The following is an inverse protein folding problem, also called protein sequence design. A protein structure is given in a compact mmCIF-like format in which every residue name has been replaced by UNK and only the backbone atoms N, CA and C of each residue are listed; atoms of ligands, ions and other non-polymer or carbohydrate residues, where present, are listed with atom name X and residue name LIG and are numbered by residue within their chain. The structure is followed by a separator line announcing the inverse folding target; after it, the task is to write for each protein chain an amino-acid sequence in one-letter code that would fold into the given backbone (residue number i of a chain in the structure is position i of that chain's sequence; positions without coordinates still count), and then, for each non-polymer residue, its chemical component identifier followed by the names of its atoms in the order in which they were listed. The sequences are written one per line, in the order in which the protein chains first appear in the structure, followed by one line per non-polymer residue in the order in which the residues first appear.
data_IF_263164754287
#
_entry.id   IF_263164754287
#
_cell.length_a   1.000
_cell.length_b   1.000
_cell.length_c   1.000
_cell.angle_alpha   90.00
_cell.angle_beta   90.00
_cell.angle_gamma   90.00
#
_symmetry.space_group_name_H-M   'P 1'
#
loop_
_entity.id
_entity.type
_entity.pdbx_description
1 polymer ?
#
# COMPACT_ATOMS: atom_id res chain seq x y z
N UNK A 1 -37.88 39.26 -34.33
CA UNK A 1 -37.26 40.38 -33.53
C UNK A 1 -37.11 40.20 -32.31
N UNK A 2 -35.46 39.66 -31.69
CA UNK A 2 -35.07 40.20 -30.22
C UNK A 2 -33.75 39.01 -30.21
N UNK A 3 -32.87 40.70 -30.29
CA UNK A 3 -31.74 40.43 -30.55
C UNK A 3 -31.19 40.49 -28.98
N UNK A 4 -30.08 39.23 -28.44
CA UNK A 4 -29.04 39.55 -27.20
C UNK A 4 -28.11 39.01 -27.72
N UNK A 5 -27.16 39.54 -28.27
CA UNK A 5 -25.65 40.47 -27.93
C UNK A 5 -25.05 39.59 -27.06
N UNK A 6 -23.89 38.58 -27.34
CA UNK A 6 -23.13 37.94 -26.77
C UNK A 6 -22.26 39.10 -26.89
N UNK A 7 -21.66 39.42 -25.34
CA UNK A 7 -20.53 40.14 -24.76
C UNK A 7 -19.67 39.05 -24.47
N UNK A 8 -18.49 39.47 -25.73
CA UNK A 8 -17.28 39.13 -26.04
C UNK A 8 -16.22 40.30 -24.86
N UNK A 9 -15.97 39.51 -23.54
CA UNK A 9 -14.74 40.62 -23.16
C UNK A 9 -13.14 39.78 -22.97
N UNK A 10 -12.39 39.46 -23.71
CA UNK A 10 -11.01 39.07 -23.76
C UNK A 10 -9.91 39.88 -22.57
N UNK A 11 -9.30 38.68 -21.61
CA UNK A 11 -7.95 39.57 -21.60
C UNK A 11 -7.27 37.99 -21.42
N UNK A 12 -6.27 37.31 -22.12
CA UNK A 12 -5.09 38.34 -21.68
C UNK A 12 -4.14 37.05 -21.23
N UNK A 13 -3.04 36.69 -21.76
CA UNK A 13 -2.13 35.31 -21.82
C UNK A 13 -1.02 35.60 -20.74
N UNK A 14 -0.78 34.27 -20.08
CA UNK A 14 0.29 33.94 -18.99
C UNK A 14 0.71 32.73 -19.46
N UNK A 15 1.62 32.88 -19.45
CA UNK A 15 3.09 31.28 -19.42
C UNK A 15 3.29 30.88 -18.76
N UNK A 16 3.64 29.58 -17.83
CA UNK A 16 3.76 28.93 -17.35
C UNK A 16 4.26 27.94 -17.20
N UNK A 17 5.59 27.00 -17.71
CA UNK A 17 5.79 25.83 -17.91
C UNK A 17 5.44 24.62 -17.36
N UNK A 18 5.48 22.96 -17.48
CA UNK A 18 4.37 21.92 -17.01
C UNK A 18 5.88 21.56 -16.10
N UNK A 19 4.77 21.48 -14.91
CA UNK A 19 5.11 20.66 -13.52
C UNK A 19 5.21 19.32 -14.03
N UNK A 20 6.30 18.43 -13.35
CA UNK A 20 6.72 17.30 -14.02
C UNK A 20 5.96 16.15 -13.33
N UNK A 21 5.39 15.32 -14.24
CA UNK A 21 5.09 13.79 -13.42
C UNK A 21 5.66 13.32 -12.26
N UNK A 22 5.25 13.14 -11.43
CA UNK A 22 5.52 12.43 -10.23
C UNK A 22 4.99 10.97 -10.00
N UNK A 23 5.66 10.04 -10.52
CA UNK A 23 5.14 8.30 -10.25
C UNK A 23 5.91 7.94 -9.08
N UNK A 24 5.80 7.28 -8.41
CA UNK A 24 6.35 7.33 -6.84
C UNK A 24 6.11 5.22 -7.57
N UNK A 25 7.01 5.00 -7.45
CA UNK A 25 7.94 3.51 -7.51
C UNK A 25 7.57 2.68 -6.27
N UNK A 26 7.41 1.27 -6.56
CA UNK A 26 6.78 0.69 -5.44
C UNK A 26 8.08 0.14 -4.72
N UNK A 27 8.41 0.75 -3.21
CA UNK A 27 9.32 -0.14 -2.23
C UNK A 27 8.98 -1.33 -2.35
N UNK A 28 10.41 -2.21 -1.99
CA UNK A 28 10.05 -3.71 -2.05
C UNK A 28 10.79 -4.04 -0.61
N UNK A 29 9.89 -4.75 0.55
CA UNK A 29 10.33 -4.94 1.51
C UNK A 29 11.32 -5.81 1.60
N UNK A 30 12.22 -6.27 1.82
CA UNK A 30 12.97 -7.68 2.48
C UNK A 30 12.34 -7.87 3.97
N UNK A 31 12.26 -9.62 3.82
CA UNK A 31 11.65 -9.96 5.44
C UNK A 31 13.10 -10.67 5.49
N UNK A 32 13.40 -9.97 6.89
CA UNK A 32 14.80 -10.83 7.17
C UNK A 32 13.72 -11.73 8.53
N UNK A 33 15.06 -13.36 8.11
CA UNK A 33 15.08 -14.19 8.91
C UNK A 33 15.95 -14.01 10.47
N UNK A 34 14.85 -14.31 11.10
CA UNK A 34 15.46 -14.22 12.97
C UNK A 34 16.27 -15.48 13.17
N UNK A 35 17.47 -15.39 13.13
CA UNK A 35 18.22 -16.72 13.74
C UNK A 35 18.46 -16.74 15.09
N UNK A 36 18.05 -17.35 16.09
CA UNK A 36 18.50 -17.32 17.61
C UNK A 36 19.33 -18.14 18.18
N UNK A 37 20.47 -17.23 18.66
CA UNK A 37 21.86 -17.90 19.06
C UNK A 37 21.80 -17.42 20.47
N UNK A 38 21.86 -18.30 21.25
CA UNK A 38 22.57 -18.43 22.70
C UNK A 38 22.71 -19.49 23.19
N UNK A 39 23.91 -19.91 22.96
CA UNK A 39 25.54 -19.60 23.51
C UNK A 39 25.09 -19.23 25.47
N UNK A 40 25.47 -20.31 26.36
CA UNK A 40 26.31 -20.45 26.57
C UNK A 40 26.60 -21.50 27.94
N UNK A 41 27.51 -22.47 27.71
CA UNK A 41 27.19 -23.43 28.74
C UNK A 41 27.62 -23.49 30.30
N UNK A 42 26.42 -23.79 31.10
CA UNK A 42 27.42 -23.72 32.75
C UNK A 42 27.98 -25.18 33.30
N UNK A 43 28.83 -25.38 33.23
CA UNK A 43 29.56 -26.44 34.04
C UNK A 43 29.52 -26.48 35.50
N UNK A 44 29.67 -27.78 35.69
CA UNK A 44 29.90 -28.63 37.34
C UNK A 44 29.92 -27.68 38.79
N UNK A 45 29.41 -28.76 39.31
CA UNK A 45 30.86 -29.61 40.22
C UNK A 45 29.64 -30.53 40.91
N UNK A 46 30.18 -31.66 40.79
CA UNK A 46 30.31 -33.11 41.94
C UNK A 46 31.42 -33.23 42.61
N UNK A 47 31.08 -33.34 44.55
CA UNK A 47 32.10 -33.37 44.96
C UNK A 47 33.00 -34.50 45.13
N UNK A 48 34.14 -34.05 45.34
CA UNK A 48 35.22 -35.77 45.15
C UNK A 48 35.89 -35.73 46.48
N UNK A 49 35.82 -36.46 47.75
CA UNK A 49 36.54 -36.90 48.14
C UNK A 49 37.95 -36.82 48.19
N UNK A 50 38.65 -36.20 49.22
CA UNK A 50 40.37 -36.29 49.17
C UNK A 50 40.39 -36.25 50.44
N UNK A 51 41.25 -37.16 50.96
CA UNK A 51 42.15 -37.27 51.78
C UNK A 51 43.38 -36.34 52.13
N UNK A 52 44.17 -35.57 53.27
CA UNK A 52 45.14 -35.06 53.05
C UNK A 52 46.01 -35.59 54.67
N UNK A 53 46.99 -36.30 54.33
CA UNK A 53 47.71 -36.75 55.32
C UNK A 53 48.98 -35.72 55.16
N UNK A 54 49.01 -34.94 56.63
CA UNK A 54 49.98 -33.50 56.78
C UNK A 54 51.27 -34.15 57.84
N UNK A 55 52.13 -34.34 57.23
CA UNK A 55 53.46 -34.23 57.64
C UNK A 55 53.90 -33.31 58.39
N UNK A 56 53.96 -32.63 59.42
CA UNK A 56 54.30 -31.39 59.79
C UNK A 56 56.29 -31.21 59.98
N UNK A 57 56.00 -29.86 59.40
CA UNK A 57 57.60 -29.79 58.99
C UNK A 57 58.16 -29.05 60.17
N UNK A 58 58.94 -29.27 60.78
CA UNK A 58 60.32 -28.30 61.38
C UNK A 58 59.95 -26.78 61.48
N UNK A 59 59.85 -26.10 62.27
CA UNK A 59 60.05 -24.50 62.33
C UNK A 59 61.38 -24.21 63.09
N UNK A 60 62.78 -23.71 62.42
CA UNK A 60 63.42 -23.15 62.59
C UNK A 60 63.26 -22.27 64.04
N UNK A 61 64.74 -22.51 64.66
CA UNK A 61 65.38 -21.58 65.51
C UNK A 61 65.28 -20.09 65.38
N UNK A 62 64.67 -19.67 66.23
CA UNK A 62 64.80 -18.18 66.27
C UNK A 62 65.30 -17.65 67.39
N UNK A 63 66.29 -17.26 67.58
CA UNK A 63 66.80 -15.70 68.02
C UNK A 63 66.93 -15.58 69.73
N UNK A 64 67.30 -16.09 70.31
CA UNK A 64 67.54 -15.72 72.12
C UNK A 64 68.57 -15.28 72.33
N UNK A 65 68.87 -13.59 72.76
CA UNK A 65 69.98 -13.16 72.58
C UNK A 65 71.11 -13.42 73.89
N UNK A 66 72.58 -12.67 73.57
CA UNK A 66 73.49 -12.96 74.43
C UNK A 66 72.99 -13.00 75.70
N UNK A 67 73.57 -13.74 76.57
CA UNK A 67 73.25 -13.84 78.18
C UNK A 67 73.73 -12.43 78.78
N UNK A 68 73.05 -12.09 79.47
CA UNK A 68 73.47 -10.90 80.17
C UNK A 68 74.56 -11.11 81.50
N UNK A 69 75.53 -10.24 81.66
CA UNK A 69 77.02 -10.41 81.80
C UNK A 69 76.70 -10.92 83.71
N UNK A 70 77.68 -12.05 83.95
CA UNK A 70 77.28 -12.89 85.24
C UNK A 70 76.03 -13.89 84.96
N UNK A 71 75.65 -14.34 84.29
CA UNK A 71 74.57 -15.48 84.19
C UNK A 71 74.86 -16.33 82.65
N UNK A 72 74.46 -17.55 82.85
CA UNK A 72 74.81 -18.01 81.67
C UNK A 72 73.48 -19.30 80.96
N UNK A 73 73.15 -19.06 80.00
CA UNK A 73 72.00 -19.41 79.09
C UNK A 73 72.20 -21.39 79.69
N UNK A 74 70.96 -21.43 80.68
CA UNK A 74 71.16 -23.14 79.82
C UNK A 74 69.96 -23.47 79.07
N UNK A 75 70.29 -24.71 78.61
CA UNK A 75 69.81 -25.69 77.70
C UNK A 75 68.96 -26.63 77.89
N UNK A 76 67.49 -26.14 78.32
CA UNK A 76 66.56 -27.23 79.04
C UNK A 76 65.64 -27.58 78.07
N UNK A 77 65.88 -29.43 77.79
CA UNK A 77 64.96 -30.16 77.25
C UNK A 77 63.71 -30.31 76.69
N UNK A 78 63.30 -29.48 76.41
CA UNK A 78 61.63 -28.82 75.94
C UNK A 78 60.70 -29.41 74.72
N UNK A 79 61.67 -30.39 74.19
CA UNK A 79 61.43 -31.75 73.10
C UNK A 79 60.04 -32.44 74.06
N UNK A 80 58.92 -32.83 73.21
CA UNK A 80 58.02 -33.71 73.95
C UNK A 80 58.37 -34.92 73.99
N UNK A 81 58.88 -35.26 74.79
CA UNK A 81 59.05 -37.48 75.42
C UNK A 81 57.95 -37.45 75.61
N UNK A 82 57.06 -38.64 75.21
CA UNK A 82 55.84 -39.19 75.20
C UNK A 82 57.07 -41.06 75.40
N UNK A 83 56.19 -41.23 76.97
CA UNK A 83 56.63 -42.58 77.18
C UNK A 83 55.00 -43.34 76.91
N UNK A 84 55.37 -44.39 76.61
CA UNK A 84 54.13 -45.62 75.82
C UNK A 84 54.04 -46.43 76.71
N UNK A 85 52.72 -46.37 77.88
CA UNK A 85 51.94 -46.80 78.65
C UNK A 85 51.44 -48.22 78.19
N UNK A 86 52.08 -49.67 78.29
CA UNK A 86 51.69 -50.90 77.70
C UNK A 86 51.09 -51.44 78.73
N UNK A 87 49.79 -51.20 79.60
CA UNK A 87 49.15 -51.63 80.27
C UNK A 87 47.82 -52.28 79.50
N UNK A 88 47.67 -53.72 79.37
CA UNK A 88 46.53 -54.19 78.70
C UNK A 88 45.48 -53.54 80.04
N UNK A 89 44.22 -53.21 79.66
CA UNK A 89 43.24 -52.74 80.44
C UNK A 89 41.89 -54.16 79.92
N UNK A 90 41.52 -54.63 80.94
CA UNK A 90 40.42 -55.98 81.32
C UNK A 90 39.43 -55.05 80.72
N UNK A 91 38.43 -55.60 79.15
CA UNK A 91 37.26 -54.87 79.25
C UNK A 91 36.37 -55.86 79.37
N UNK A 92 35.45 -55.69 80.04
CA UNK A 92 34.07 -56.71 80.48
C UNK A 92 32.78 -55.94 79.65
N UNK A 93 32.33 -56.95 78.79
CA UNK A 93 30.66 -56.81 77.66
C UNK A 93 29.88 -56.57 78.69
N UNK A 94 29.41 -55.14 78.76
CA UNK A 94 27.75 -54.98 79.15
C UNK A 94 26.81 -54.81 78.19
N UNK A 95 25.94 -55.82 78.10
CA UNK A 95 24.89 -55.65 76.96
C UNK A 95 24.08 -54.74 77.59
N UNK A 96 23.54 -53.88 76.80
CA UNK A 96 22.01 -53.29 77.10
C UNK A 96 21.14 -53.41 76.32
N UNK A 97 19.83 -53.95 76.89
CA UNK A 97 18.39 -54.01 76.10
C UNK A 97 18.31 -52.68 75.82
N UNK A 98 17.76 -52.81 74.47
CA UNK A 98 17.22 -51.63 73.71
C UNK A 98 15.65 -51.57 73.36
N UNK A 99 15.23 -50.54 74.35
CA UNK A 99 13.87 -50.66 73.90
C UNK A 99 13.22 -50.27 72.63
N UNK A 100 12.35 -50.64 71.86
CA UNK A 100 11.23 -50.18 70.45
C UNK A 100 11.48 -48.92 70.49
N UNK A 101 12.06 -47.94 69.58
CA UNK A 101 12.31 -46.76 69.02
C UNK A 101 10.09 -46.24 68.80
N UNK A 102 9.75 -45.57 70.07
CA UNK A 102 8.23 -45.31 69.36
C UNK A 102 8.48 -43.66 68.72
N UNK A 103 7.83 -43.77 67.64
CA UNK A 103 8.22 -43.08 66.53
C UNK A 103 7.43 -41.87 67.76
N UNK A 104 8.20 -40.59 67.62
CA UNK A 104 8.14 -39.10 68.17
C UNK A 104 7.24 -38.65 67.38
N UNK A 105 6.32 -37.48 67.58
CA UNK A 105 5.61 -37.09 66.78
C UNK A 105 6.33 -35.80 66.16
N UNK A 106 6.54 -35.46 64.95
CA UNK A 106 7.23 -34.26 64.36
C UNK A 106 7.12 -33.20 65.34
N UNK A 107 8.03 -32.39 65.54
CA UNK A 107 8.71 -31.25 66.46
C UNK A 107 7.97 -30.09 65.82
N UNK A 108 7.20 -29.30 66.44
CA UNK A 108 6.46 -28.45 65.91
C UNK A 108 7.59 -27.28 65.51
N UNK A 109 6.71 -26.77 64.16
CA UNK A 109 7.84 -25.68 63.54
C UNK A 109 7.95 -24.32 64.05
N UNK A 110 9.28 -24.28 64.85
CA UNK A 110 9.85 -22.76 65.45
C UNK A 110 9.42 -21.81 64.14
N UNK A 111 8.30 -20.99 64.90
CA UNK A 111 7.89 -19.56 64.36
C UNK A 111 8.85 -18.37 65.20
N UNK A 112 10.00 -17.80 64.64
CA UNK A 112 10.33 -16.57 65.56
C UNK A 112 9.33 -15.46 66.04
N UNK A 113 9.26 -14.53 66.98
CA UNK A 113 8.53 -13.98 67.29
C UNK A 113 8.75 -12.44 66.59
N UNK A 114 8.10 -12.29 65.84
CA UNK A 114 8.71 -10.99 65.10
C UNK A 114 8.94 -9.85 66.41
N UNK A 115 10.33 -8.94 66.29
CA UNK A 115 10.77 -7.64 66.33
C UNK A 115 11.21 -6.75 65.97
N UNK A 116 10.60 -5.81 66.81
CA UNK A 116 10.08 -4.50 65.76
C UNK A 116 8.58 -3.66 65.74
N UNK A 117 8.47 -2.34 65.95
CA UNK A 117 7.25 -1.92 66.08
C UNK A 117 6.81 -1.90 64.65
N UNK A 118 5.43 -2.55 63.88
CA UNK A 118 5.16 -2.69 62.96
C UNK A 118 4.35 -1.30 62.63
N UNK A 119 5.04 -0.35 61.52
CA UNK A 119 4.77 0.77 60.75
C UNK A 119 4.19 0.23 59.66
N UNK A 120 3.05 0.91 59.25
CA UNK A 120 2.37 0.78 58.02
C UNK A 120 2.18 2.63 57.69
N UNK A 121 2.48 2.50 56.26
CA UNK A 121 3.24 3.67 55.43
C UNK A 121 1.73 3.58 54.23
N UNK A 122 0.74 4.33 54.01
CA UNK A 122 -0.40 4.34 53.39
C UNK A 122 0.01 5.63 52.44
N UNK A 123 -0.37 5.59 51.30
CA UNK A 123 -0.74 6.90 50.35
C UNK A 123 -1.92 6.51 49.94
N UNK A 124 -2.27 8.24 50.29
CA UNK A 124 -3.80 8.40 49.77
C UNK A 124 -4.26 8.91 48.59
N UNK A 125 -5.53 8.67 48.03
CA UNK A 125 -5.59 9.16 46.80
C UNK A 125 -5.57 10.77 46.46
N UNK A 126 -4.75 11.06 45.79
CA UNK A 126 -4.56 12.43 45.74
C UNK A 126 -3.37 13.14 46.11
N UNK A 127 -2.67 12.39 47.29
CA UNK A 127 -1.48 12.60 47.96
C UNK A 127 -0.27 13.06 47.61
N UNK A 128 -0.07 12.56 45.86
CA UNK A 128 0.92 12.57 44.84
C UNK A 128 0.95 13.53 43.73
N UNK A 129 -0.56 13.52 43.43
CA UNK A 129 -0.92 14.09 42.11
C UNK A 129 -0.62 15.72 41.51
N UNK A 130 0.29 15.89 41.04
CA UNK A 130 0.57 17.48 40.69
C UNK A 130 -0.19 17.68 39.23
N UNK A 131 -0.88 18.67 39.34
CA UNK A 131 -1.93 18.71 38.03
C UNK A 131 -0.79 19.29 37.14
N UNK A 132 0.09 20.23 37.21
CA UNK A 132 1.03 21.10 36.48
C UNK A 132 1.85 20.02 35.71
N UNK A 133 2.51 18.59 36.12
CA UNK A 133 2.92 17.75 35.42
C UNK A 133 1.75 16.84 34.58
N UNK A 134 0.66 16.06 35.28
CA UNK A 134 0.26 15.73 34.99
C UNK A 134 -0.93 16.18 33.57
N UNK A 135 -1.32 17.54 33.58
CA UNK A 135 -1.78 17.91 32.73
C UNK A 135 -1.01 18.44 31.57
N UNK A 136 0.27 18.57 31.44
CA UNK A 136 1.43 18.61 30.46
C UNK A 136 1.00 17.34 29.10
N UNK A 137 0.69 16.06 29.11
CA UNK A 137 0.47 15.10 28.18
C UNK A 137 -0.94 15.41 27.71
N UNK A 138 -1.95 15.61 28.49
CA UNK A 138 -3.51 16.43 27.92
C UNK A 138 -3.22 17.14 26.65
N UNK A 139 -2.51 18.34 27.37
CA UNK A 139 -2.23 19.59 26.63
C UNK A 139 -1.78 19.42 25.14
N UNK A 140 -0.67 18.53 25.21
CA UNK A 140 0.23 18.41 24.33
C UNK A 140 -0.26 17.56 23.12
N UNK A 141 -1.46 16.46 23.65
CA UNK A 141 -2.23 15.72 22.36
C UNK A 141 -3.12 16.77 21.99
N UNK A 142 -3.90 17.09 22.45
CA UNK A 142 -5.27 18.28 22.36
C UNK A 142 -4.63 19.28 21.48
N UNK A 143 -3.45 19.74 21.59
CA UNK A 143 -2.37 20.83 20.16
C UNK A 143 -2.39 20.29 19.05
N UNK A 144 -1.90 19.07 20.15
CA UNK A 144 -0.78 18.38 18.67
C UNK A 144 -2.47 17.91 17.75
N UNK A 145 -2.88 17.45 17.83
CA UNK A 145 -4.05 16.60 17.55
C UNK A 145 -4.82 17.73 16.64
N UNK A 146 -5.23 18.49 17.52
CA UNK A 146 -5.81 20.20 16.71
C UNK A 146 -5.45 21.28 15.54
N UNK A 147 -4.02 21.32 15.85
CA UNK A 147 -3.28 21.62 14.80
C UNK A 147 -2.02 20.79 13.24
N UNK A 148 -2.69 19.22 13.74
CA UNK A 148 -2.80 18.75 12.66
C UNK A 148 -4.03 18.55 12.05
N UNK A 149 -5.05 18.11 12.44
CA UNK A 149 -6.42 18.57 12.10
C UNK A 149 -6.46 19.69 11.18
N UNK A 150 -6.07 20.76 11.54
CA UNK A 150 -6.37 21.82 10.91
C UNK A 150 -5.18 21.80 9.86
N UNK A 151 -4.35 21.79 10.19
CA UNK A 151 -3.54 21.72 8.28
C UNK A 151 -4.24 20.68 7.95
N UNK A 152 -4.70 19.67 7.73
CA UNK A 152 -5.01 18.94 6.85
C UNK A 152 -6.28 18.98 5.95
N UNK A 153 -7.08 19.60 7.14
CA UNK A 153 -8.13 20.46 6.29
C UNK A 153 -8.20 21.81 5.49
N UNK A 154 -7.37 22.32 6.04
CA UNK A 154 -6.71 23.64 4.83
C UNK A 154 -6.11 22.99 3.65
N UNK A 155 -5.10 22.53 3.55
CA UNK A 155 -4.42 21.56 2.67
C UNK A 155 -5.72 21.02 1.51
N UNK A 156 -7.00 20.37 2.90
CA UNK A 156 -7.89 19.73 1.23
C UNK A 156 -8.55 21.22 0.63
N UNK A 157 -9.37 21.68 1.67
CA UNK A 157 -9.61 22.77 1.28
C UNK A 157 -8.65 23.79 0.06
N UNK A 158 -7.83 24.20 0.01
CA UNK A 158 -6.85 24.27 -1.21
C UNK A 158 -6.91 23.53 -2.36
N UNK A 159 -7.00 22.18 -2.15
CA UNK A 159 -7.06 21.17 -3.51
C UNK A 159 -8.41 21.18 -3.62
N UNK A 160 -9.36 21.53 -3.37
CA UNK A 160 -10.71 21.47 -3.80
C UNK A 160 -10.99 22.79 -4.54
N UNK A 161 -10.07 23.72 -4.14
CA UNK A 161 -10.40 25.24 -4.89
C UNK A 161 -9.69 25.05 -6.23
N UNK A 162 -8.61 24.44 -5.86
CA UNK A 162 -7.68 23.81 -7.61
C UNK A 162 -8.68 23.04 -8.28
N UNK A 163 -9.39 22.32 -8.28
CA UNK A 163 -9.61 21.36 -8.51
C UNK A 163 -10.87 21.84 -8.94
N UNK A 164 -12.03 22.61 -8.27
CA UNK A 164 -13.65 23.77 -8.73
C UNK A 164 -12.88 24.23 -10.13
N UNK A 165 -11.59 24.71 -9.74
CA UNK A 165 -11.72 25.98 -10.80
C UNK A 165 -11.23 25.40 -12.09
N UNK A 166 -10.60 24.33 -12.43
CA UNK A 166 -9.79 23.44 -13.15
C UNK A 166 -11.63 22.64 -13.99
N UNK A 167 -12.34 22.42 -13.00
CA UNK A 167 -13.13 22.32 -13.50
C UNK A 167 -14.40 22.64 -14.56
N UNK A 168 -14.62 24.28 -13.99
CA UNK A 168 -15.14 25.51 -14.30
C UNK A 168 -14.65 25.88 -15.82
N UNK A 169 -13.42 25.96 -15.62
CA UNK A 169 -12.75 25.77 -17.01
C UNK A 169 -12.56 24.82 -18.18
N UNK A 170 -12.68 23.91 -17.76
CA UNK A 170 -12.82 22.94 -18.45
C UNK A 170 -14.38 22.91 -19.38
N UNK A 171 -15.69 22.61 -18.08
CA UNK A 171 -16.91 22.85 -18.60
C UNK A 171 -16.77 24.02 -19.49
N UNK A 172 -16.71 25.08 -18.83
CA UNK A 172 -16.61 26.63 -20.17
C UNK A 172 -16.30 26.19 -21.42
N UNK A 173 -15.04 25.51 -21.65
CA UNK A 173 -14.32 25.21 -22.92
C UNK A 173 -15.47 23.99 -24.01
N UNK A 174 -15.75 22.93 -22.95
CA UNK A 174 -16.71 21.89 -23.52
C UNK A 174 -17.58 22.62 -24.23
N UNK A 175 -18.16 23.25 -23.19
CA UNK A 175 -19.64 24.24 -23.42
C UNK A 175 -19.31 24.84 -24.80
N UNK A 176 -17.98 25.75 -25.14
CA UNK A 176 -18.09 26.63 -26.41
C UNK A 176 -17.54 25.22 -27.69
N UNK A 177 -17.18 24.50 -26.96
CA UNK A 177 -16.52 23.05 -28.61
C UNK A 177 -18.08 22.90 -28.62
N UNK A 178 -18.97 22.30 -27.91
CA UNK A 178 -20.45 21.90 -28.13
C UNK A 178 -21.20 22.84 -28.90
N UNK A 179 -21.16 23.59 -28.24
CA UNK A 179 -21.99 25.56 -29.01
C UNK A 179 -21.69 25.56 -30.66
N UNK A 180 -20.05 25.15 -30.77
CA UNK A 180 -19.47 25.38 -32.50
C UNK A 180 -20.15 24.25 -33.16
N UNK A 181 -20.18 23.02 -32.47
CA UNK A 181 -20.28 21.21 -33.06
C UNK A 181 -21.96 21.88 -33.80
N UNK A 182 -22.50 22.22 -32.14
CA UNK A 182 -23.94 22.07 -33.38
C UNK A 182 -24.85 23.25 -34.21
N UNK A 183 -23.85 24.56 -33.63
CA UNK A 183 -23.65 25.82 -35.02
C UNK A 183 -23.21 25.37 -36.07
N UNK A 184 -22.17 24.29 -36.49
CA UNK A 184 -22.04 23.99 -37.76
C UNK A 184 -22.90 22.20 -38.28
N UNK A 185 -23.34 21.38 -37.63
CA UNK A 185 -24.31 20.37 -37.60
C UNK A 185 -25.37 20.99 -38.48
N UNK A 186 -26.13 22.13 -37.43
CA UNK A 186 -27.54 22.81 -38.03
C UNK A 186 -27.29 23.18 -39.22
N UNK A 187 -25.99 24.01 -39.59
CA UNK A 187 -25.42 24.14 -41.40
C UNK A 187 -25.96 23.79 -42.18
N UNK A 188 -25.04 22.66 -41.91
CA UNK A 188 -24.65 21.14 -42.51
C UNK A 188 -26.31 20.84 -43.43
N UNK A 189 -26.77 20.35 -42.04
CA UNK A 189 -28.51 19.68 -42.17
C UNK A 189 -29.18 20.62 -42.84
N UNK A 190 -28.84 21.67 -42.91
CA UNK A 190 -29.76 22.79 -43.71
C UNK A 190 -28.84 22.52 -45.59
N UNK A 191 -27.87 22.48 -45.35
CA UNK A 191 -27.22 22.41 -46.71
C UNK A 191 -27.34 20.61 -47.42
N UNK A 192 -27.76 19.76 -46.70
CA UNK A 192 -27.91 18.07 -46.87
C UNK A 192 -29.17 18.44 -47.40
N UNK A 193 -30.19 19.37 -46.50
CA UNK A 193 -31.69 19.17 -47.20
C UNK A 193 -31.82 19.91 -48.64
N UNK A 194 -31.29 21.17 -48.49
CA UNK A 194 -31.34 21.48 -49.62
C UNK A 194 -30.31 20.85 -51.09
N UNK A 195 -29.51 20.18 -50.74
CA UNK A 195 -28.66 19.60 -51.94
C UNK A 195 -29.71 18.14 -52.05
N UNK A 196 -30.44 17.53 -51.31
CA UNK A 196 -31.65 16.53 -51.21
C UNK A 196 -32.61 16.77 -52.84
N UNK A 197 -33.05 17.98 -52.25
CA UNK A 197 -34.10 18.43 -52.77
C UNK A 197 -33.67 18.76 -54.36
N UNK A 198 -32.71 19.59 -54.66
CA UNK A 198 -32.19 19.88 -55.60
C UNK A 198 -31.60 18.50 -56.70
N UNK A 199 -31.65 17.17 -55.29
CA UNK A 199 -31.01 15.83 -56.83
C UNK A 199 -32.49 15.53 -56.97
N UNK A 200 -33.47 15.75 -56.04
CA UNK A 200 -34.88 14.84 -56.59
C UNK A 200 -35.53 15.90 -57.47
N UNK A 201 -35.61 16.78 -57.83
CA UNK A 201 -35.74 18.10 -58.79
C UNK A 201 -35.09 17.61 -60.25
N UNK A 202 -33.95 17.34 -60.28
CA UNK A 202 -32.78 16.89 -61.52
C UNK A 202 -33.59 15.62 -61.68
N UNK A 203 -33.54 14.45 -61.21
CA UNK A 203 -33.80 12.88 -60.86
C UNK A 203 -35.17 13.02 -62.06
N UNK A 204 -36.02 13.79 -61.83
CA UNK A 204 -37.38 14.17 -62.07
C UNK A 204 -37.33 14.84 -63.30
N UNK A 205 -36.33 15.78 -63.60
CA UNK A 205 -36.26 16.60 -64.94
C UNK A 205 -35.69 15.41 -66.32
N UNK A 206 -34.30 15.03 -65.46
CA UNK A 206 -33.88 13.64 -66.67
C UNK A 206 -35.08 12.64 -66.56
N UNK A 207 -35.62 12.28 -65.86
CA UNK A 207 -36.61 10.94 -66.05
C UNK A 207 -37.62 11.59 -66.94
N UNK A 208 -38.32 13.16 -67.43
CA UNK A 208 -39.24 13.25 -68.25
C UNK A 208 -38.67 13.44 -69.21
N UNK A 209 -36.92 14.04 -69.50
CA UNK A 209 -36.33 14.16 -70.33
C UNK A 209 -36.19 13.05 -71.69
N UNK A 210 -35.63 12.03 -71.10
CA UNK A 210 -35.90 10.55 -71.22
C UNK A 210 -36.53 9.70 -71.81
N UNK A 211 -38.11 9.91 -71.30
CA UNK A 211 -39.33 10.30 -71.65
C UNK A 211 -39.63 10.72 -73.09
N UNK A 212 -39.60 11.94 -73.53
CA UNK A 212 -39.46 12.90 -74.20
C UNK A 212 -38.32 12.36 -75.08
N UNK A 213 -37.48 12.16 -75.06
CA UNK A 213 -36.49 11.62 -76.13
C UNK A 213 -37.11 10.73 -76.30
N UNK A 214 -37.42 9.38 -76.22
CA UNK A 214 -37.67 8.04 -76.47
C UNK A 214 -39.09 8.55 -77.84
N UNK A 215 -40.03 9.36 -77.13
CA UNK A 215 -41.18 9.28 -77.89
C UNK A 215 -40.72 10.30 -78.91
N UNK A 216 -40.15 11.43 -78.94
CA UNK A 216 -39.18 11.92 -80.76
C UNK A 216 -38.64 10.92 -81.21
N UNK A 217 -37.82 9.95 -80.52
CA UNK A 217 -36.83 9.08 -81.10
C UNK A 217 -37.76 8.02 -82.32
N UNK A 218 -39.51 7.54 -81.33
CA UNK A 218 -40.36 6.58 -81.94
C UNK A 218 -40.82 7.29 -83.48
N UNK A 219 -41.24 8.82 -82.85
CA UNK A 219 -41.64 9.45 -84.33
C UNK A 219 -41.17 9.76 -85.40
N UNK A 220 -39.95 10.10 -84.72
CA UNK A 220 -38.85 10.06 -86.03
C UNK A 220 -38.30 8.80 -86.76
N UNK A 221 -38.29 7.39 -86.05
CA UNK A 221 -38.10 6.47 -86.73
C UNK A 221 -39.37 5.98 -87.11
N UNK A 222 -41.01 6.12 -86.87
CA UNK A 222 -42.19 6.09 -87.78
C UNK A 222 -41.87 6.80 -89.01
N UNK A 223 -41.59 7.90 -89.28
CA UNK A 223 -41.67 8.71 -90.21
C UNK A 223 -40.65 8.02 -91.08
N UNK A 224 -39.64 7.53 -90.97
CA UNK A 224 -38.69 7.23 -91.76
C UNK A 224 -38.57 5.91 -92.27
N UNK A 225 -39.43 5.01 -91.57
CA UNK A 225 -39.38 3.66 -92.08
C UNK A 225 -40.68 3.79 -92.70
N UNK A 226 -42.20 4.86 -92.83
CA UNK A 226 -43.20 5.42 -93.56
C UNK A 226 -42.55 5.36 -95.02
N UNK A 227 -41.52 6.56 -94.48
CA UNK A 227 -41.00 7.09 -95.86
C UNK A 227 -40.51 6.38 -96.48
N UNK A 228 -40.01 5.14 -96.28
CA UNK A 228 -39.02 4.15 -97.24
C UNK A 228 -40.18 2.88 -97.03
N UNK A 229 -41.03 2.55 -96.41
CA UNK A 229 -42.01 1.82 -97.23
C UNK A 229 -43.00 1.70 -97.82
N UNK A 230 -43.67 3.14 -98.02
CA UNK A 230 -44.68 3.88 -98.62
C UNK A 230 -43.86 3.17 -100.19
N UNK A 231 -42.70 3.50 -100.87
CA UNK A 231 -42.60 3.88 -102.44
C UNK A 231 -41.97 2.04 -102.81
N UNK A 232 -41.89 1.48 -101.75
CA UNK A 232 -41.43 0.35 -101.71
C UNK A 232 -42.94 -1.20 -101.79
N UNK A 233 -44.05 -0.46 -100.85
CA UNK A 233 -45.16 -0.85 -101.05
C UNK A 233 -45.42 -0.66 -102.58
N UNK A 234 -45.73 0.77 -103.29
CA UNK A 234 -46.60 0.54 -104.19
C UNK A 234 -45.13 0.35 -105.65
N UNK A 235 -44.23 0.06 -105.22
CA UNK A 235 -43.76 -0.88 -106.67
C UNK A 235 -43.88 -1.80 -106.20
N UNK A 236 -43.78 -2.26 -105.60
CA UNK A 236 -44.17 -3.84 -105.36
C UNK A 236 -46.01 -3.68 -106.17
N UNK A 237 -46.94 -3.32 -105.49
CA UNK A 237 -48.32 -3.47 -106.02
C UNK A 237 -48.30 -2.94 -107.52
N UNK A 238 -47.64 -2.62 -108.20
CA UNK A 238 -47.40 -1.86 -109.19
C UNK A 238 -46.74 -2.74 -110.18
N UNK A 239 -45.57 -3.73 -109.32
CA UNK A 239 -45.43 -4.87 -110.54
C UNK A 239 -45.95 -6.13 -109.87
N UNK A 240 -47.30 -5.99 -109.46
CA UNK A 240 -48.20 -7.37 -109.24
C UNK A 240 -49.64 -6.80 -110.18
N UNK A 241 -49.56 -5.44 -110.79
CA UNK A 241 -50.15 -5.50 -111.53
C UNK A 241 -51.88 -4.80 -111.22
N UNK A 242 -52.08 -4.12 -109.82
CA UNK A 242 -52.86 -3.62 -108.92
C UNK A 242 -53.32 -2.05 -109.89
N UNK A 243 -52.21 -1.34 -110.25
CA UNK A 243 -52.43 0.20 -110.12
C UNK A 243 -52.97 0.00 -111.83
N UNK A 244 -54.09 0.34 -112.56
CA UNK A 244 -54.81 0.63 -113.00
C UNK A 244 -53.64 2.08 -113.92
N UNK A 245 -52.91 1.59 -115.01
CA UNK A 245 -51.94 2.88 -115.78
C UNK A 245 -53.45 3.48 -116.72
N UNK A 246 -53.73 4.19 -116.33
CA UNK A 246 -54.27 5.51 -117.17
C UNK A 246 -53.02 5.64 -118.07
N UNK A 247 -53.67 5.09 -119.49
CA UNK A 247 -52.72 5.33 -120.77
C UNK A 247 -53.04 6.52 -120.89
N UNK A 248 -51.42 7.47 -121.13
CA UNK A 248 -51.80 8.91 -121.24
C UNK A 248 -52.25 9.11 -123.13
N UNK A 249 -52.54 8.23 -123.74
CA UNK A 249 -53.28 8.41 -125.24
C UNK A 249 -54.49 8.26 -124.93
N UNK A 250 -54.91 9.60 -124.57
CA UNK A 250 -56.34 10.23 -124.69
C UNK A 250 -56.83 11.38 -124.13
N UNK A 251 -56.11 12.73 -124.54
CA UNK A 251 -56.43 13.44 -125.10
C UNK A 251 -55.22 14.53 -126.32
#
# INVERSE_FOLDING_TARGET
MALDVIQVEGCYVSSCLPKALFVPSPSSFPRSKRDHVHSSDVLYFKPKKKTVDAKSATLSTADNGLPVAGRQHLSVQTDLYLEELCDVIEEADAQCETDPLLDRPPSPLFVPAKSGPDVATQIYPGELFDFDEEVEPILEALVGQTLEQALIEIMAEEELAVLSDLQIDYEARRNAEVAEVKRLEEQERRLSEEKEKRIKEQEEAVSLEDEVAKKIVACIFSQNYLSELVPQVYKKLEAEGYFEVEDPEML
#
